data_IF_187349173283
#
_entry.id   IF_187349173283
#
_cell.length_a   1.000
_cell.length_b   1.000
_cell.length_c   1.000
_cell.angle_alpha   90.00
_cell.angle_beta   90.00
_cell.angle_gamma   90.00
#
_symmetry.space_group_name_H-M   'P 1'
#
loop_
_entity.id
_entity.type
_entity.pdbx_description
1 polymer ?
#
# COMPACT_ATOMS: atom_id res chain seq x y z
N UNK A 1 -4.16 -31.37 -9.89
CA UNK A 1 -4.66 -32.98 -10.20
C UNK A 1 -3.92 -34.13 -9.94
N UNK A 2 -4.04 -35.30 -8.99
CA UNK A 2 -3.53 -36.20 -8.87
C UNK A 2 -3.62 -37.54 -9.85
N UNK A 3 -2.63 -37.72 -10.91
CA UNK A 3 -3.15 -38.90 -12.20
C UNK A 3 -2.23 -39.56 -12.61
N UNK A 4 -2.69 -40.70 -13.10
CA UNK A 4 -1.54 -41.52 -13.97
C UNK A 4 -1.74 -41.25 -15.50
N UNK A 5 -0.62 -41.18 -16.53
CA UNK A 5 -0.68 -41.28 -17.34
C UNK A 5 -0.82 -42.85 -18.15
N UNK A 6 -1.82 -43.33 -19.26
CA UNK A 6 -1.48 -44.40 -19.71
C UNK A 6 -1.07 -43.89 -21.65
N UNK A 7 -0.26 -44.77 -21.66
CA UNK A 7 -0.30 -45.18 -23.40
C UNK A 7 -0.51 -46.51 -23.62
N UNK A 8 -1.07 -46.66 -24.97
CA UNK A 8 -0.85 -47.44 -25.85
C UNK A 8 -0.75 -47.37 -27.30
N UNK A 9 0.07 -48.35 -27.76
CA UNK A 9 0.18 -48.20 -29.27
C UNK A 9 -0.51 -49.04 -29.91
N UNK A 10 -0.71 -49.06 -31.18
CA UNK A 10 -1.96 -49.75 -32.18
C UNK A 10 -1.19 -49.74 -33.25
N UNK A 11 -1.45 -50.90 -34.24
CA UNK A 11 -0.88 -50.32 -35.74
C UNK A 11 -1.70 -49.98 -36.47
N UNK A 12 -1.40 -49.03 -37.98
CA UNK A 12 -2.31 -49.14 -38.49
C UNK A 12 -3.01 -49.80 -38.97
N UNK A 13 -4.32 -50.20 -39.23
CA UNK A 13 -5.08 -51.76 -39.51
C UNK A 13 -5.20 -52.17 -38.81
N UNK A 14 -6.88 -52.54 -38.24
CA UNK A 14 -7.21 -53.62 -37.02
C UNK A 14 -6.23 -54.63 -36.53
N UNK A 15 -5.61 -54.19 -36.32
CA UNK A 15 -4.45 -54.90 -35.53
C UNK A 15 -4.24 -54.47 -33.91
N UNK A 16 -3.87 -55.14 -32.86
CA UNK A 16 -4.27 -55.32 -31.87
C UNK A 16 -3.69 -54.50 -30.69
N UNK A 17 -3.94 -53.91 -30.03
CA UNK A 17 -3.22 -52.72 -29.08
C UNK A 17 -2.32 -53.52 -28.48
N UNK A 18 -1.06 -53.08 -28.49
CA UNK A 18 -0.06 -53.31 -27.66
C UNK A 18 -0.31 -53.36 -26.34
N UNK A 19 0.75 -53.85 -25.09
CA UNK A 19 0.59 -53.77 -23.68
C UNK A 19 0.44 -52.10 -23.48
N UNK A 20 -0.21 -51.79 -22.65
CA UNK A 20 -0.85 -51.16 -22.00
C UNK A 20 0.53 -50.47 -20.78
N UNK A 21 1.23 -49.07 -21.00
CA UNK A 21 2.35 -48.73 -20.24
C UNK A 21 1.55 -47.70 -19.47
N UNK A 22 1.78 -47.79 -18.37
CA UNK A 22 1.01 -46.71 -17.02
C UNK A 22 2.42 -45.91 -16.65
N UNK A 23 2.77 -44.35 -16.12
CA UNK A 23 3.01 -43.44 -15.27
C UNK A 23 3.08 -44.16 -14.03
N UNK A 24 3.93 -43.97 -12.81
CA UNK A 24 3.70 -43.25 -11.90
C UNK A 24 2.44 -42.13 -11.61
N UNK A 25 2.28 -42.56 -10.09
CA UNK A 25 1.55 -41.16 -9.51
C UNK A 25 2.12 -40.04 -10.18
N UNK A 26 1.64 -38.87 -10.61
CA UNK A 26 2.62 -37.62 -10.35
C UNK A 26 1.15 -36.14 -9.93
N UNK A 27 1.27 -34.96 -9.95
CA UNK A 27 0.97 -34.17 -9.68
C UNK A 27 0.67 -33.83 -11.56
N UNK A 28 -0.59 -33.68 -11.61
CA UNK A 28 -0.48 -33.21 -13.19
C UNK A 28 -1.21 -31.38 -13.14
N UNK A 29 -0.54 -30.17 -13.30
CA UNK A 29 -1.11 -29.18 -13.54
C UNK A 29 0.22 -27.88 -13.49
N UNK A 30 -0.12 -26.73 -12.87
CA UNK A 30 0.48 -26.04 -12.73
C UNK A 30 0.79 -26.19 -11.68
N UNK A 31 2.57 -26.34 -10.88
CA UNK A 31 3.02 -25.97 -9.62
C UNK A 31 3.59 -24.44 -9.35
N UNK A 32 2.97 -24.12 -8.24
CA UNK A 32 3.84 -22.91 -7.93
C UNK A 32 4.15 -23.53 -6.35
N UNK A 33 5.45 -22.74 -6.13
CA UNK A 33 6.15 -23.95 -5.01
C UNK A 33 5.45 -24.41 -3.86
N UNK A 34 6.07 -25.28 -3.20
CA UNK A 34 5.58 -26.33 -2.31
C UNK A 34 5.88 -26.19 -0.61
N UNK A 35 6.66 -24.84 -0.84
CA UNK A 35 6.85 -24.27 0.42
C UNK A 35 5.82 -23.81 1.25
N UNK A 36 4.71 -23.92 1.19
CA UNK A 36 3.76 -24.39 2.47
C UNK A 36 2.79 -23.28 2.60
N UNK A 37 3.01 -22.07 1.93
CA UNK A 37 1.80 -21.02 1.77
C UNK A 37 0.82 -20.51 0.47
N UNK A 38 -0.26 -20.85 0.27
CA UNK A 38 -0.49 -19.80 -0.74
C UNK A 38 -1.15 -18.60 -0.78
N UNK A 39 -0.36 -18.20 0.50
CA UNK A 39 -0.08 -16.51 0.88
C UNK A 39 1.53 -16.30 1.03
N UNK A 40 2.08 -15.59 0.19
CA UNK A 40 2.89 -14.60 -0.13
C UNK A 40 2.87 -13.27 0.31
N UNK A 41 4.01 -12.72 0.76
CA UNK A 41 4.21 -11.37 1.42
C UNK A 41 4.90 -10.64 0.80
N UNK A 42 5.40 -9.66 0.15
CA UNK A 42 6.01 -9.16 -0.36
C UNK A 42 5.79 -7.36 0.21
N UNK A 43 7.56 -6.75 0.67
CA UNK A 43 7.59 -5.28 1.09
C UNK A 43 7.52 -4.38 0.67
N UNK A 44 7.70 -3.17 0.53
CA UNK A 44 7.46 -2.03 -0.47
C UNK A 44 8.90 -1.95 -0.73
N UNK A 45 9.16 -1.75 -2.42
CA UNK A 45 11.08 -1.69 -2.81
C UNK A 45 11.28 -3.48 -2.42
N UNK A 46 10.58 -4.34 -2.09
CA UNK A 46 10.87 -5.72 -2.00
C UNK A 46 10.45 -6.23 -3.47
N UNK A 47 10.81 -7.13 -4.16
CA UNK A 47 11.07 -8.59 -4.87
C UNK A 47 11.21 -9.82 -4.29
N UNK A 48 9.54 -10.09 -5.02
CA UNK A 48 9.63 -11.95 -4.76
C UNK A 48 9.56 -12.54 -6.46
N UNK A 49 9.87 -13.71 -5.88
CA UNK A 49 10.20 -14.26 -6.80
C UNK A 49 9.46 -16.13 -6.80
N UNK A 50 8.37 -15.97 -7.61
CA UNK A 50 7.21 -17.52 -7.16
C UNK A 50 7.74 -18.19 -8.67
N UNK A 51 8.53 -19.20 -7.93
CA UNK A 51 8.36 -20.40 -9.17
C UNK A 51 7.23 -21.08 -9.64
N UNK A 52 6.93 -21.02 -10.96
CA UNK A 52 6.03 -21.61 -11.71
C UNK A 52 6.66 -22.84 -12.76
N UNK A 53 5.82 -23.98 -12.08
CA UNK A 53 6.25 -25.52 -13.03
C UNK A 53 5.21 -25.95 -13.77
N UNK A 54 5.11 -26.10 -14.84
CA UNK A 54 3.78 -27.50 -15.46
C UNK A 54 4.74 -28.95 -15.03
N UNK A 55 3.78 -29.37 -14.76
CA UNK A 55 4.07 -30.61 -14.14
C UNK A 55 3.24 -31.92 -15.99
N UNK A 56 2.93 -31.14 -17.10
CA UNK A 56 2.88 -31.59 -18.20
C UNK A 56 2.46 -31.19 -19.37
N UNK A 57 2.91 -31.03 -20.71
CA UNK A 57 3.17 -30.67 -21.51
C UNK A 57 1.19 -29.82 -22.10
N UNK A 58 1.03 -28.91 -22.76
CA UNK A 58 -0.24 -28.49 -22.80
C UNK A 58 -1.16 -28.87 -24.05
N UNK A 59 -1.66 -29.76 -23.60
CA UNK A 59 -3.09 -30.18 -24.69
C UNK A 59 -3.57 -29.26 -25.71
N UNK A 60 -3.40 -29.86 -27.03
CA UNK A 60 -3.56 -28.52 -27.63
C UNK A 60 -4.66 -29.28 -29.04
N UNK A 61 -5.44 -28.97 -29.24
CA UNK A 61 -6.42 -29.53 -30.40
C UNK A 61 -6.09 -29.05 -31.43
N UNK A 62 -5.52 -30.26 -32.27
CA UNK A 62 -4.52 -30.63 -33.15
C UNK A 62 -5.67 -30.49 -34.72
N UNK A 63 -5.52 -29.53 -35.99
CA UNK A 63 -6.71 -30.02 -36.61
C UNK A 63 -6.69 -31.83 -37.26
N UNK A 64 -7.26 -32.41 -37.21
CA UNK A 64 -7.26 -33.70 -38.00
C UNK A 64 -6.84 -34.02 -39.60
N UNK A 65 -6.81 -32.91 -39.72
CA UNK A 65 -6.53 -32.86 -41.28
C UNK A 65 -5.27 -31.21 -41.98
N UNK A 66 -4.84 -31.29 -40.97
CA UNK A 66 -3.41 -29.38 -41.07
C UNK A 66 -2.26 -30.55 -41.39
N UNK A 67 -1.83 -30.43 -42.90
CA UNK A 67 -0.55 -31.28 -43.60
C UNK A 67 0.77 -30.24 -43.63
N UNK A 68 -0.15 -29.33 -43.43
CA UNK A 68 0.72 -27.55 -43.68
C UNK A 68 1.11 -27.28 -42.14
N UNK A 69 2.69 -27.27 -42.72
CA UNK A 69 3.69 -27.23 -41.60
C UNK A 69 3.42 -25.59 -40.79
N UNK A 70 3.50 -24.74 -41.65
CA UNK A 70 3.07 -23.33 -41.21
C UNK A 70 2.03 -23.29 -40.02
N UNK A 71 0.65 -24.62 -40.88
CA UNK A 71 -0.41 -23.92 -40.00
C UNK A 71 -0.03 -24.56 -38.47
N UNK A 72 0.83 -25.98 -37.96
CA UNK A 72 0.78 -26.40 -37.14
C UNK A 72 1.80 -25.44 -36.30
N UNK A 73 3.08 -24.76 -37.16
CA UNK A 73 3.82 -24.20 -35.92
C UNK A 73 2.87 -22.54 -36.02
N UNK A 74 2.18 -22.20 -36.27
CA UNK A 74 1.36 -21.20 -35.85
C UNK A 74 0.23 -21.94 -34.54
N UNK A 75 -0.47 -22.74 -34.81
CA UNK A 75 -0.85 -23.01 -33.45
C UNK A 75 -0.12 -23.02 -32.34
N UNK A 76 1.13 -24.13 -32.65
CA UNK A 76 2.11 -24.09 -31.37
C UNK A 76 2.38 -22.45 -30.81
N UNK A 77 2.59 -21.75 -31.65
CA UNK A 77 3.26 -20.87 -31.11
C UNK A 77 1.78 -19.54 -30.10
N UNK A 78 0.43 -19.72 -31.02
CA UNK A 78 -0.54 -18.78 -30.84
C UNK A 78 -1.35 -19.23 -29.63
N UNK A 79 -1.98 -20.78 -30.09
CA UNK A 79 -2.70 -21.32 -30.03
C UNK A 79 -2.88 -22.11 -28.85
N UNK A 80 -1.56 -23.00 -28.42
CA UNK A 80 -0.83 -23.64 -27.63
C UNK A 80 -0.72 -22.97 -26.82
N UNK A 81 -1.16 -22.04 -25.79
CA UNK A 81 -0.21 -21.36 -24.48
C UNK A 81 -1.60 -21.27 -23.52
N UNK A 82 -0.72 -21.07 -22.73
CA UNK A 82 -1.39 -20.94 -21.12
C UNK A 82 -0.58 -19.72 -20.62
N UNK A 83 -1.67 -19.05 -20.54
CA UNK A 83 -1.11 -17.38 -19.76
C UNK A 83 -1.81 -17.61 -18.20
N UNK A 84 -1.09 -17.65 -17.47
CA UNK A 84 -1.71 -17.35 -16.16
C UNK A 84 -1.65 -15.98 -15.84
N UNK A 85 -2.88 -14.70 -15.83
CA UNK A 85 -3.39 -13.64 -15.66
C UNK A 85 -3.62 -13.45 -14.33
N UNK A 86 -3.34 -12.04 -13.81
CA UNK A 86 -4.16 -11.21 -12.49
C UNK A 86 -5.44 -11.56 -12.51
N UNK A 87 -5.84 -12.71 -11.65
CA UNK A 87 -7.20 -12.48 -11.28
C UNK A 87 -8.54 -11.67 -10.66
N UNK A 88 -8.32 -10.30 -10.92
CA UNK A 88 -9.07 -9.95 -10.09
C UNK A 88 -10.05 -10.07 -10.20
N UNK A 89 -11.22 -10.49 -8.76
CA UNK A 89 -12.32 -11.17 -8.86
C UNK A 89 -13.30 -10.39 -9.24
N UNK A 90 -14.15 -10.91 -10.48
CA UNK A 90 -15.24 -10.77 -11.33
C UNK A 90 -16.17 -10.00 -10.83
N UNK A 91 -15.69 -8.58 -10.85
CA UNK A 91 -16.77 -7.22 -10.82
C UNK A 91 -16.54 -6.45 -11.63
N UNK A 92 -15.12 -6.64 -12.07
CA UNK A 92 -15.13 -5.08 -13.46
C UNK A 92 -14.27 -5.54 -14.42
N UNK A 93 -14.57 -6.58 -14.84
CA UNK A 93 -13.96 -6.74 -16.87
C UNK A 93 -13.83 -5.65 -17.54
N UNK A 94 -14.60 -4.41 -16.90
CA UNK A 94 -14.28 -3.56 -17.99
C UNK A 94 -14.13 -2.15 -16.94
N UNK A 95 -12.37 -2.22 -16.95
CA UNK A 95 -11.51 -1.06 -17.21
C UNK A 95 -10.56 -0.61 -15.60
N UNK A 96 -10.48 -1.76 -14.99
CA UNK A 96 -9.43 -1.73 -14.43
C UNK A 96 -7.72 -2.41 -15.05
N UNK A 97 -6.82 -1.69 -15.57
CA UNK A 97 -5.94 -1.94 -16.42
C UNK A 97 -4.77 -2.56 -15.48
N UNK A 98 -4.39 -3.67 -15.84
CA UNK A 98 -3.14 -3.43 -15.88
C UNK A 98 -2.20 -2.80 -17.20
N UNK A 99 -1.56 -2.26 -17.04
CA UNK A 99 -0.52 -1.27 -18.09
C UNK A 99 0.66 -1.90 -18.44
N UNK A 100 1.44 -2.44 -19.47
CA UNK A 100 2.92 -2.60 -19.23
C UNK A 100 3.41 -3.65 -17.72
N UNK A 101 2.37 -4.45 -17.54
CA UNK A 101 2.80 -5.39 -16.02
C UNK A 101 2.84 -4.20 -14.94
N UNK A 102 2.18 -3.43 -15.01
CA UNK A 102 1.83 -2.89 -13.67
C UNK A 102 0.31 -2.48 -13.27
N UNK A 103 0.37 -3.55 -12.02
CA UNK A 103 -1.20 -3.13 -11.60
C UNK A 103 -2.09 -2.39 -11.14
N UNK A 104 -3.04 -1.97 -10.95
CA UNK A 104 -3.55 -0.43 -10.08
C UNK A 104 -2.84 -0.40 -8.92
N UNK A 105 -3.46 -1.68 -8.23
CA UNK A 105 -2.50 -1.32 -6.92
C UNK A 105 -0.95 -1.65 -6.39
N UNK A 106 -0.48 -1.35 -8.06
CA UNK A 106 1.15 -1.54 -8.28
C UNK A 106 2.03 -2.47 -8.33
N UNK A 107 1.28 -3.47 -8.14
CA UNK A 107 2.30 -4.73 -8.12
C UNK A 107 2.85 -4.75 -9.78
N UNK A 108 3.98 -4.67 -10.17
CA UNK A 108 4.71 -5.11 -11.09
C UNK A 108 5.18 -6.21 -11.54
N UNK A 109 5.00 -6.47 -12.80
CA UNK A 109 5.15 -8.09 -13.31
C UNK A 109 6.62 -7.81 -14.40
N UNK A 110 7.43 -8.84 -14.28
CA UNK A 110 8.93 -8.62 -15.15
C UNK A 110 7.67 -9.21 -17.07
N UNK A 111 7.31 -8.71 -17.22
CA UNK A 111 6.33 -8.86 -18.77
C UNK A 111 5.41 -7.72 -19.23
N UNK A 112 5.48 -7.61 -20.48
CA UNK A 112 4.42 -6.36 -20.61
C UNK A 112 3.04 -6.87 -20.49
N UNK A 113 2.81 -8.78 -20.47
CA UNK A 113 1.22 -9.10 -20.11
C UNK A 113 1.56 -9.10 -18.21
N UNK A 114 0.77 -9.18 -17.81
CA UNK A 114 0.35 -9.26 -16.08
C UNK A 114 -0.22 -10.16 -16.05
N UNK A 115 0.82 -11.34 -15.77
CA UNK A 115 0.97 -13.08 -16.45
C UNK A 115 2.42 -13.55 -16.74
N UNK A 116 1.93 -14.56 -16.79
CA UNK A 116 3.35 -15.57 -16.82
C UNK A 116 2.66 -16.30 -18.30
N UNK A 117 3.71 -16.95 -18.83
CA UNK A 117 3.00 -17.60 -20.40
C UNK A 117 3.85 -18.62 -20.96
N UNK A 118 3.52 -19.90 -20.38
CA UNK A 118 3.69 -21.23 -20.73
C UNK A 118 3.21 -21.80 -22.64
N UNK A 119 3.87 -21.72 -23.24
CA UNK A 119 4.11 -22.31 -24.18
C UNK A 119 4.40 -23.78 -25.03
N UNK A 120 3.87 -23.61 -26.38
CA UNK A 120 3.86 -25.37 -26.20
C UNK A 120 6.07 -25.82 -26.39
N UNK A 121 6.80 -25.17 -26.60
CA UNK A 121 8.02 -25.31 -26.62
C UNK A 121 8.61 -25.06 -25.46
N UNK A 122 8.48 -24.14 -24.60
CA UNK A 122 9.14 -23.69 -23.25
C UNK A 122 8.34 -24.38 -21.59
N UNK A 123 6.90 -24.88 -22.28
CA UNK A 123 6.20 -26.08 -20.75
C UNK A 123 7.01 -26.89 -19.72
N UNK A 124 8.10 -27.12 -19.82
CA UNK A 124 8.90 -27.81 -18.93
C UNK A 124 9.97 -26.51 -18.39
N UNK A 125 9.80 -25.18 -18.81
CA UNK A 125 10.80 -24.55 -18.15
C UNK A 125 9.94 -23.76 -17.16
N UNK A 126 11.30 -23.54 -15.78
CA UNK A 126 10.33 -22.84 -14.65
C UNK A 126 10.16 -21.87 -15.25
N UNK A 127 9.04 -20.89 -14.93
CA UNK A 127 8.87 -19.58 -15.12
C UNK A 127 8.89 -18.95 -13.83
N UNK A 128 9.66 -17.73 -13.67
CA UNK A 128 9.78 -17.06 -12.41
C UNK A 128 8.65 -15.79 -12.89
N UNK A 129 7.43 -15.78 -12.08
CA UNK A 129 6.45 -14.54 -11.36
C UNK A 129 7.32 -13.97 -10.45
N UNK A 130 7.91 -12.81 -10.97
CA UNK A 130 8.62 -11.73 -10.07
C UNK A 130 7.13 -10.02 -9.89
N UNK A 131 7.15 -10.30 -8.68
CA UNK A 131 6.12 -9.36 -7.86
C UNK A 131 7.34 -8.25 -6.71
N UNK A 132 6.91 -6.33 -7.31
CA UNK A 132 7.72 -6.23 -6.58
C UNK A 132 6.30 -5.28 -5.45
N UNK A 133 6.50 -4.49 -4.27
CA UNK A 133 5.71 -4.38 -3.38
C UNK A 133 5.70 -2.73 -4.20
N UNK A 134 4.54 -2.24 -4.18
CA UNK A 134 4.38 -1.13 -4.47
C UNK A 134 4.97 0.37 -3.59
N UNK A 135 6.19 1.19 -4.01
CA UNK A 135 6.56 2.04 -3.52
C UNK A 135 5.78 3.37 -3.57
N UNK A 136 4.73 3.25 -2.87
CA UNK A 136 4.12 4.84 -2.79
C UNK A 136 4.13 5.64 -1.28
N UNK A 137 5.18 4.83 -0.78
CA UNK A 137 5.37 5.86 0.52
C UNK A 137 4.60 6.09 1.47
N UNK A 138 3.27 5.24 1.27
CA UNK A 138 1.88 5.65 2.10
C UNK A 138 1.98 4.33 3.06
N UNK A 139 1.63 4.51 3.86
CA UNK A 139 0.89 3.16 5.07
C UNK A 139 -0.39 2.37 4.47
N UNK A 140 0.15 1.25 4.08
CA UNK A 140 -1.39 0.28 3.97
C UNK A 140 -2.02 0.16 4.54
N UNK A 141 -3.70 1.09 4.92
CA UNK A 141 -4.42 1.02 5.54
C UNK A 141 -5.05 -0.52 5.59
N UNK A 142 -5.17 -0.99 4.84
CA UNK A 142 -5.73 -3.20 4.32
C UNK A 142 -4.51 -3.12 3.90
N UNK A 143 -4.60 -4.63 3.70
CA UNK A 143 -3.03 -5.48 2.86
C UNK A 143 -3.97 -5.27 1.75
N UNK A 144 -3.18 -4.67 0.65
CA UNK A 144 -2.95 -4.92 -1.30
C UNK A 144 -2.50 -6.72 -1.39
N UNK A 145 -4.08 -6.98 -1.75
CA UNK A 145 -3.90 -8.67 -2.48
C UNK A 145 -3.80 -8.59 -3.93
N UNK A 146 -3.02 -9.27 -4.50
CA UNK A 146 -2.65 -9.52 -5.97
C UNK A 146 -3.15 -11.23 -5.95
N UNK A 147 -4.58 -11.31 -6.68
CA UNK A 147 -4.80 -12.90 -6.97
C UNK A 147 -3.89 -13.54 -8.10
N UNK A 148 -3.55 -14.16 -7.96
CA UNK A 148 -3.13 -15.34 -9.60
C UNK A 148 -3.74 -16.19 -9.48
N UNK A 149 -4.82 -16.09 -10.87
CA UNK A 149 -5.74 -16.98 -11.01
C UNK A 149 -5.53 -17.87 -11.84
N UNK A 150 -5.57 -18.84 -12.01
CA UNK A 150 -5.61 -20.19 -13.25
C UNK A 150 -6.82 -20.19 -13.18
N UNK A 151 -7.38 -20.02 -14.78
CA UNK A 151 -8.72 -20.38 -15.21
C UNK A 151 -9.18 -21.88 -14.71
N UNK A 152 -9.86 -22.22 -13.13
CA UNK A 152 -10.40 -23.18 -12.90
C UNK A 152 -9.25 -23.99 -11.89
N UNK A 153 -8.48 -23.63 -11.29
CA UNK A 153 -8.00 -24.34 -10.36
C UNK A 153 -7.28 -22.60 -9.22
N UNK A 154 -6.39 -23.25 -8.03
CA UNK A 154 -6.05 -22.72 -6.79
C UNK A 154 -5.79 -21.37 -6.79
N UNK A 155 -5.80 -20.25 -5.93
CA UNK A 155 -5.68 -18.80 -5.67
C UNK A 155 -4.67 -18.82 -5.07
N UNK A 156 -3.86 -17.92 -5.64
CA UNK A 156 -2.70 -17.61 -4.86
C UNK A 156 -2.45 -16.13 -4.34
N UNK A 157 -2.57 -15.82 -3.15
CA UNK A 157 -2.83 -14.35 -2.98
C UNK A 157 -1.00 -13.67 -2.60
N UNK A 158 -0.93 -12.62 -2.72
CA UNK A 158 0.04 -12.05 -2.84
C UNK A 158 -0.13 -10.73 -1.84
N UNK A 159 0.27 -10.64 -1.00
CA UNK A 159 -0.30 -9.50 0.28
C UNK A 159 0.91 -8.05 -0.18
N UNK A 160 0.85 -7.14 -0.43
CA UNK A 160 1.57 -6.42 -0.05
C UNK A 160 1.66 -5.64 1.79
N UNK A 161 2.58 -5.51 2.49
CA UNK A 161 2.11 -5.38 3.74
C UNK A 161 3.27 -4.07 3.85
N UNK A 162 3.28 -3.40 5.11
CA UNK A 162 3.70 -2.20 5.69
C UNK A 162 4.53 -2.85 6.81
N UNK A 163 4.37 -3.47 7.49
CA UNK A 163 5.16 -4.10 8.45
C UNK A 163 5.41 -3.13 9.52
N UNK A 164 6.20 -2.41 9.05
CA UNK A 164 7.56 -1.55 9.87
C UNK A 164 6.35 -0.18 10.27
N UNK A 165 5.37 0.20 9.89
CA UNK A 165 5.08 1.18 10.18
C UNK A 165 3.62 0.74 10.56
N UNK A 166 3.52 -0.46 10.61
CA UNK A 166 1.61 -0.78 11.13
C UNK A 166 1.76 -0.65 12.52
N UNK A 167 0.53 -0.13 13.07
CA UNK A 167 0.45 0.45 14.49
C UNK A 167 1.50 1.75 15.19
N UNK A 168 2.28 2.14 14.10
CA UNK A 168 2.50 3.27 15.01
C UNK A 168 2.44 4.75 14.33
N UNK A 169 1.56 5.26 14.98
CA UNK A 169 0.72 6.51 15.30
C UNK A 169 1.17 7.22 16.10
N UNK A 170 1.94 8.43 15.72
CA UNK A 170 1.73 9.61 17.15
C UNK A 170 0.22 10.37 16.72
N UNK A 171 -0.30 10.34 18.00
CA UNK A 171 -1.58 10.99 18.18
C UNK A 171 -2.09 12.05 19.24
N UNK A 172 -2.84 13.09 19.20
CA UNK A 172 -3.66 13.58 20.04
C UNK A 172 -4.68 13.65 20.11
N UNK A 173 -5.58 12.99 20.90
CA UNK A 173 -7.10 13.54 20.89
C UNK A 173 -7.59 14.26 22.19
N UNK A 174 -8.32 15.63 21.76
CA UNK A 174 -9.13 16.40 22.94
C UNK A 174 -8.28 17.02 23.99
N UNK A 175 -8.49 16.70 25.09
CA UNK A 175 -7.68 16.95 26.00
C UNK A 175 -6.56 16.45 26.11
N UNK A 176 -5.73 17.00 25.75
CA UNK A 176 -4.71 15.81 24.94
C UNK A 176 -4.23 14.47 25.34
N UNK A 177 -4.37 13.79 24.99
CA UNK A 177 -4.76 12.16 25.45
C UNK A 177 -3.54 11.85 24.09
N UNK A 178 -2.17 11.74 24.67
CA UNK A 178 -0.73 11.51 23.76
C UNK A 178 -0.69 9.94 23.39
N UNK A 179 -0.26 9.21 22.28
CA UNK A 179 0.46 8.20 22.03
C UNK A 179 1.40 8.69 21.02
N UNK A 180 2.54 8.22 21.34
CA UNK A 180 3.88 8.01 20.41
C UNK A 180 3.95 7.15 19.84
N UNK A 181 4.55 6.87 18.50
CA UNK A 181 4.71 5.99 17.38
C UNK A 181 5.44 4.58 18.17
N UNK A 182 6.21 4.48 19.21
CA UNK A 182 6.33 3.21 19.83
C UNK A 182 5.20 3.14 21.23
N UNK A 183 4.03 3.68 20.53
CA UNK A 183 2.78 2.97 21.34
C UNK A 183 3.02 3.60 22.76
N UNK A 184 3.65 4.30 23.30
CA UNK A 184 3.76 4.57 25.16
C UNK A 184 2.46 5.97 25.30
N UNK A 185 1.59 5.61 25.66
CA UNK A 185 0.47 6.39 26.44
C UNK A 185 0.94 7.50 27.43
N UNK A 186 0.37 9.20 27.17
CA UNK A 186 0.71 9.95 28.28
C UNK A 186 -0.45 10.98 28.14
N UNK A 187 -0.76 12.22 28.91
CA UNK A 187 -1.07 12.82 29.16
C UNK A 187 -0.87 14.28 29.07
N UNK A 188 -1.01 14.98 28.57
CA UNK A 188 -0.37 16.77 28.42
C UNK A 188 -1.40 17.37 29.02
N UNK A 189 -1.54 17.93 30.44
CA UNK A 189 -2.31 18.69 30.94
C UNK A 189 -1.66 19.38 32.02
N UNK A 190 -2.09 20.50 32.26
CA UNK A 190 -1.59 22.29 32.99
C UNK A 190 -1.19 21.56 34.58
N UNK A 191 -2.16 20.77 34.64
CA UNK A 191 -1.65 19.88 36.24
C UNK A 191 -0.11 19.16 36.24
N UNK A 192 0.35 18.73 35.27
CA UNK A 192 1.58 18.05 35.31
C UNK A 192 2.66 18.95 35.02
N UNK A 193 2.32 20.25 35.04
CA UNK A 193 3.48 21.44 34.91
C UNK A 193 3.76 21.52 33.50
N UNK A 194 2.86 21.28 32.59
CA UNK A 194 2.90 22.12 30.88
C UNK A 194 2.32 23.13 31.17
N UNK A 195 2.21 23.95 30.36
CA UNK A 195 1.88 25.58 29.60
C UNK A 195 1.40 25.33 28.29
N UNK A 196 0.44 26.71 28.33
CA UNK A 196 -0.17 26.95 26.80
C UNK A 196 1.15 27.14 25.71
N UNK A 197 1.16 26.70 24.34
CA UNK A 197 2.19 27.07 23.70
C UNK A 197 1.77 25.57 22.40
N UNK A 198 2.97 26.47 22.05
CA UNK A 198 3.63 25.21 20.70
C UNK A 198 4.18 23.73 20.58
N UNK A 199 4.21 23.00 20.49
CA UNK A 199 4.86 21.58 20.48
C UNK A 199 5.00 20.79 19.74
N UNK A 200 5.98 20.41 19.15
CA UNK A 200 6.46 19.03 17.94
C UNK A 200 5.49 18.11 18.54
N UNK A 201 4.85 17.55 17.21
CA UNK A 201 4.31 16.80 17.10
C UNK A 201 5.15 15.60 16.36
N UNK A 202 5.93 16.11 15.46
CA UNK A 202 6.75 15.15 14.40
C UNK A 202 7.69 16.31 14.04
N UNK A 203 9.16 15.95 13.76
CA UNK A 203 10.00 16.59 13.07
C UNK A 203 11.08 15.01 12.58
N UNK A 204 11.08 15.40 11.36
CA UNK A 204 12.25 14.48 10.71
C UNK A 204 13.63 14.76 10.98
N UNK A 205 14.58 14.03 10.96
CA UNK A 205 16.18 14.30 11.72
C UNK A 205 17.06 15.08 10.17
N UNK A 206 16.96 14.62 8.74
CA UNK A 206 17.40 15.11 8.05
C UNK A 206 16.37 15.93 7.09
N UNK A 207 15.50 15.81 6.74
CA UNK A 207 14.18 16.62 6.04
C UNK A 207 13.89 17.60 6.83
N UNK A 208 13.86 18.75 5.87
CA UNK A 208 12.69 19.94 6.43
C UNK A 208 11.34 20.06 7.26
N UNK A 209 11.44 18.76 7.58
CA UNK A 209 9.73 18.66 7.84
C UNK A 209 9.52 18.12 9.17
N UNK A 210 8.24 19.26 9.77
CA UNK A 210 7.85 19.40 10.77
C UNK A 210 6.00 19.48 10.93
N UNK A 211 5.30 18.59 11.97
CA UNK A 211 4.38 19.09 12.55
C UNK A 211 4.56 19.34 14.04
N UNK A 212 3.71 20.31 14.18
CA UNK A 212 3.23 21.40 15.16
C UNK A 212 2.08 21.52 16.00
N UNK A 213 1.61 21.20 17.09
CA UNK A 213 0.51 21.37 17.70
C UNK A 213 0.46 22.52 18.64
N UNK A 214 -0.54 23.50 18.69
CA UNK A 214 -0.80 24.31 19.55
C UNK A 214 -2.07 23.91 20.45
N UNK A 215 -1.41 23.73 21.67
CA UNK A 215 -2.32 23.67 22.80
C UNK A 215 -2.74 24.51 23.65
N UNK A 216 -4.21 25.09 23.93
CA UNK A 216 -4.45 26.20 24.67
C UNK A 216 -5.30 25.55 26.00
N UNK A 217 -5.22 26.42 27.13
CA UNK A 217 -6.45 26.11 28.02
C UNK A 217 -7.86 26.19 27.80
N UNK A 218 -8.90 25.06 27.58
CA UNK A 218 -10.08 25.42 27.47
C UNK A 218 -10.75 25.22 28.83
N UNK A 219 -10.36 24.37 29.48
CA UNK A 219 -10.92 24.46 30.81
C UNK A 219 -9.72 24.84 32.08
N UNK A 220 -10.12 24.98 33.65
CA UNK A 220 -9.29 25.48 34.96
C UNK A 220 -8.41 24.79 34.46
N UNK A 221 -8.08 23.45 34.18
CA UNK A 221 -6.52 22.57 34.58
C UNK A 221 -6.26 21.74 33.57
N UNK A 222 -7.34 21.87 32.31
CA UNK A 222 -7.11 20.91 31.30
C UNK A 222 -6.56 21.73 29.91
N UNK A 223 -5.83 21.02 29.37
CA UNK A 223 -5.25 21.92 27.67
C UNK A 223 -6.16 21.02 26.82
N UNK A 224 -6.65 21.74 25.61
CA UNK A 224 -7.22 21.18 24.13
C UNK A 224 -6.11 21.49 22.89
N UNK A 225 -6.28 20.34 22.06
CA UNK A 225 -5.73 20.67 20.79
C UNK A 225 -6.61 21.82 19.99
N UNK A 226 -5.36 23.18 19.80
CA UNK A 226 -6.65 24.23 19.09
C UNK A 226 -5.89 24.82 17.68
N UNK A 227 -4.34 24.47 17.37
CA UNK A 227 -4.04 24.71 16.37
C UNK A 227 -2.96 23.99 15.95
N UNK A 228 -2.69 23.62 14.46
CA UNK A 228 -1.80 22.92 14.08
C UNK A 228 -1.17 23.41 12.80
N UNK A 229 0.66 22.99 12.60
CA UNK A 229 1.10 23.77 11.49
C UNK A 229 1.80 22.90 11.01
N UNK A 230 2.05 22.51 9.72
CA UNK A 230 2.63 21.61 9.07
C UNK A 230 3.53 22.23 8.33
N UNK A 231 4.78 21.68 7.89
CA UNK A 231 6.17 22.65 7.39
C UNK A 231 6.39 21.81 6.59
N UNK A 232 6.93 21.48 4.98
CA UNK A 232 7.76 21.09 4.39
C UNK A 232 8.74 22.00 3.33
N UNK A 233 10.23 22.12 4.14
CA UNK A 233 11.17 23.23 3.59
C UNK A 233 10.41 24.33 3.58
N UNK A 234 9.95 24.84 2.67
CA UNK A 234 9.89 26.42 2.37
C UNK A 234 7.78 26.57 2.30
N UNK A 235 7.31 25.51 2.43
CA UNK A 235 5.90 24.57 2.46
C UNK A 235 5.21 24.90 3.91
N UNK A 236 4.05 25.36 3.85
CA UNK A 236 3.71 25.68 5.57
C UNK A 236 2.11 25.76 5.21
N UNK A 237 1.36 25.11 5.52
CA UNK A 237 -0.12 24.42 5.99
C UNK A 237 -0.28 24.95 7.40
N UNK A 238 -1.36 25.94 7.69
CA UNK A 238 -1.44 26.23 9.27
C UNK A 238 -2.92 26.17 9.54
N UNK A 239 -3.83 25.55 10.37
CA UNK A 239 -4.78 25.60 10.91
C UNK A 239 -4.78 26.50 11.73
N UNK A 240 -5.84 27.10 12.60
CA UNK A 240 -5.86 27.91 13.98
C UNK A 240 -7.37 27.74 14.29
N UNK A 241 -7.69 27.02 15.28
CA UNK A 241 -8.80 26.78 15.52
C UNK A 241 -9.32 27.57 17.14
N UNK A 242 -8.35 28.29 18.00
CA UNK A 242 -8.33 28.52 18.81
C UNK A 242 -9.38 29.62 19.25
N UNK A 243 -9.87 29.58 19.76
CA UNK A 243 -10.64 30.63 19.98
C UNK A 243 -10.43 31.12 21.75
N UNK A 244 -10.72 32.55 21.40
CA UNK A 244 -10.25 33.72 22.51
C UNK A 244 -11.14 33.99 23.25
N UNK A 245 -11.42 34.11 24.40
CA UNK A 245 -12.26 34.75 25.26
C UNK A 245 -11.75 36.16 25.68
N UNK A 246 -12.25 37.24 24.88
CA UNK A 246 -11.78 38.44 24.85
C UNK A 246 -13.00 39.56 25.54
N UNK A 247 -12.87 39.46 27.05
CA UNK A 247 -13.63 40.48 27.84
C UNK A 247 -15.83 40.00 27.61
N UNK A 248 -14.99 39.27 27.95
CA UNK A 248 -16.81 38.30 27.91
C UNK A 248 -17.15 37.23 26.56
N UNK A 249 -16.43 38.33 24.96
CA UNK A 249 -16.80 37.49 24.08
C UNK A 249 -16.29 36.64 23.33
N UNK A 250 -16.79 35.71 23.37
CA UNK A 250 -16.24 34.64 22.05
C UNK A 250 -15.61 35.60 20.74
N UNK A 251 -14.20 35.47 20.65
CA UNK A 251 -13.82 35.89 19.24
C UNK A 251 -13.51 34.93 18.39
N UNK A 252 -13.59 34.41 17.70
CA UNK A 252 -13.25 33.22 16.49
C UNK A 252 -11.79 33.82 15.80
N UNK A 253 -10.63 33.70 16.63
CA UNK A 253 -9.93 34.30 15.10
C UNK A 253 -9.07 33.10 14.62
N UNK A 254 -10.08 32.33 13.59
CA UNK A 254 -10.30 31.23 13.27
C UNK A 254 -9.74 31.19 11.91
N UNK A 255 -8.43 30.71 11.32
CA UNK A 255 -8.04 30.95 10.04
C UNK A 255 -7.51 29.68 9.61
N UNK A 256 -7.34 29.52 8.38
CA UNK A 256 -6.62 28.23 7.53
C UNK A 256 -5.77 29.06 6.44
N UNK A 257 -4.16 28.96 6.85
CA UNK A 257 -3.89 29.28 5.44
C UNK A 257 -2.77 28.05 4.97
N UNK A 258 -2.37 28.61 3.62
CA UNK A 258 -1.27 27.38 3.17
C UNK A 258 -0.48 28.04 2.06
N UNK A 259 0.66 27.99 1.92
CA UNK A 259 1.70 28.76 1.36
C UNK A 259 2.54 27.26 0.81
N UNK A 260 2.15 27.07 -0.29
CA UNK A 260 3.15 25.91 -1.10
C UNK A 260 3.60 26.69 -2.24
N UNK A 261 5.00 25.86 -2.08
CA UNK A 261 6.35 26.27 -2.80
C UNK A 261 6.35 26.06 -4.33
N UNK A 262 5.84 24.47 -4.03
CA UNK A 262 5.75 23.71 -5.37
C UNK A 262 4.74 22.82 -5.08
N UNK A 263 4.24 21.74 -5.81
CA UNK A 263 3.15 21.06 -6.05
C UNK A 263 3.52 19.92 -5.52
N UNK A 264 5.07 19.35 -5.26
CA UNK A 264 4.91 17.89 -4.85
C UNK A 264 5.41 18.35 -2.67
N UNK A 265 5.26 19.71 -2.06
CA UNK A 265 5.92 20.06 -0.97
C UNK A 265 5.14 19.43 0.24
N UNK A 266 3.58 19.62 -0.27
CA UNK A 266 2.68 19.16 0.64
C UNK A 266 1.16 18.69 -0.57
N UNK A 267 0.45 17.54 0.00
CA UNK A 267 -0.78 17.72 -0.70
C UNK A 267 -1.50 17.48 0.48
N UNK A 268 -2.57 18.60 0.18
CA UNK A 268 -3.58 18.80 1.42
C UNK A 268 -4.83 18.65 0.67
N UNK A 269 -5.99 17.74 1.05
CA UNK A 269 -7.16 17.33 0.78
C UNK A 269 -7.78 17.38 2.14
N UNK A 270 -9.47 17.44 1.77
CA UNK A 270 -10.64 17.84 2.85
C UNK A 270 -11.69 17.19 2.21
N UNK A 271 -12.13 16.43 3.54
CA UNK A 271 -13.14 15.64 3.54
C UNK A 271 -14.07 16.29 4.94
N UNK A 272 -15.39 16.79 4.78
CA UNK A 272 -16.32 17.04 6.07
C UNK A 272 -15.53 18.47 6.76
N UNK A 273 -15.33 17.86 7.60
CA UNK A 273 -14.55 18.58 9.41
C UNK A 273 -13.02 17.89 9.48
N UNK A 274 -12.62 16.77 8.17
CA UNK A 274 -11.24 16.34 8.29
C UNK A 274 -10.76 16.66 7.04
N UNK A 275 -8.88 17.14 7.53
CA UNK A 275 -8.08 17.74 6.61
C UNK A 275 -7.22 16.53 7.06
N UNK A 276 -6.24 15.91 5.55
CA UNK A 276 -5.67 14.75 5.08
C UNK A 276 -4.31 15.62 4.48
N UNK A 277 -3.53 16.03 5.23
CA UNK A 277 -2.31 16.20 4.64
C UNK A 277 -1.24 14.96 3.96
N UNK A 278 -0.43 15.12 2.79
CA UNK A 278 0.56 14.11 2.96
C UNK A 278 1.94 15.09 3.12
N UNK A 279 3.12 14.39 3.49
CA UNK A 279 4.55 14.98 3.09
C UNK A 279 4.94 14.14 2.12
N UNK A 280 5.97 14.88 1.61
CA UNK A 280 7.13 14.49 0.12
C UNK A 280 7.82 13.21 0.56
N UNK A 281 7.76 12.59 1.75
CA UNK A 281 8.22 11.22 2.34
C UNK A 281 6.95 10.39 2.33
N UNK A 282 5.63 10.66 2.16
CA UNK A 282 4.39 9.94 2.23
C UNK A 282 3.54 9.52 3.54
N UNK A 283 4.53 10.57 4.32
CA UNK A 283 3.83 10.78 6.05
C UNK A 283 2.80 11.36 6.09
N UNK A 284 1.58 10.70 5.99
CA UNK A 284 0.19 11.38 6.40
C UNK A 284 0.06 11.80 7.60
N UNK A 285 -0.33 13.19 7.91
CA UNK A 285 -1.23 13.72 8.67
C UNK A 285 -2.71 14.27 8.79
N UNK A 286 -3.47 13.80 9.55
CA UNK A 286 -4.75 13.87 9.74
C UNK A 286 -5.29 14.61 11.02
N UNK A 287 -6.34 15.75 10.54
CA UNK A 287 -6.62 16.32 11.76
C UNK A 287 -8.17 16.84 11.43
N UNK A 288 -8.77 16.86 12.77
CA UNK A 288 -10.78 16.97 12.52
C UNK A 288 -10.55 17.63 13.02
N UNK A 289 -11.68 19.14 12.61
CA UNK A 289 -11.80 19.96 13.58
C UNK A 289 -13.25 20.37 14.00
N UNK A 290 -13.38 20.48 15.47
CA UNK A 290 -14.71 20.59 15.95
C UNK A 290 -15.41 22.21 16.01
N UNK A 291 -16.37 22.64 16.82
CA UNK A 291 -16.88 24.23 16.62
C UNK A 291 -15.91 24.64 17.44
N UNK A 292 -14.90 24.66 18.14
CA UNK A 292 -14.08 25.38 18.77
C UNK A 292 -12.54 24.73 18.94
N UNK A 293 -12.46 23.80 18.81
CA UNK A 293 -11.23 23.31 19.26
C UNK A 293 -10.52 22.15 17.91
N UNK A 294 -9.74 21.75 17.70
CA UNK A 294 -8.80 20.59 16.85
C UNK A 294 -8.96 19.38 17.52
N UNK A 295 -10.07 18.17 17.59
CA UNK A 295 -10.68 17.44 18.04
C UNK A 295 -9.29 16.77 18.52
N UNK A 296 -8.55 15.88 17.41
CA UNK A 296 -7.70 15.22 17.05
C UNK A 296 -6.62 15.45 15.97
N UNK A 297 -5.69 15.23 16.20
CA UNK A 297 -4.23 15.22 15.39
C UNK A 297 -3.76 13.55 14.88
N UNK A 298 -3.60 13.09 14.26
CA UNK A 298 -2.78 11.57 13.91
C UNK A 298 -2.20 12.24 12.68
N UNK A 299 -0.59 11.16 12.86
CA UNK A 299 0.34 11.51 12.27
C UNK A 299 0.74 9.74 12.19
N UNK A 300 0.91 9.24 10.86
CA UNK A 300 0.65 8.27 10.12
C UNK A 300 2.34 8.16 9.60
N UNK A 301 3.68 7.75 10.15
CA UNK A 301 5.05 8.04 9.25
C UNK A 301 4.91 7.05 8.29
N UNK A 302 5.44 7.57 7.04
CA UNK A 302 6.05 6.64 5.99
C UNK A 302 7.41 5.90 6.40
N UNK A 303 7.44 4.83 5.44
CA UNK A 303 8.51 3.94 5.83
C UNK A 303 9.74 5.07 5.60
N UNK A 304 10.17 5.66 5.03
CA UNK A 304 11.49 6.52 4.51
C UNK A 304 11.33 7.36 6.28
N UNK A 305 10.65 7.12 6.98
CA UNK A 305 10.45 8.05 8.38
C UNK A 305 11.25 7.09 9.40
N UNK A 306 11.27 6.10 9.10
CA UNK A 306 11.59 4.61 10.04
C UNK A 306 13.30 5.23 10.64
N UNK A 307 13.32 5.34 11.67
CA UNK A 307 14.50 5.72 12.97
C UNK A 307 14.96 6.93 12.23
N UNK A 308 14.54 7.71 11.60
CA UNK A 308 14.45 9.56 10.97
C UNK A 308 13.55 10.39 12.02
N UNK A 309 12.74 9.71 12.50
CA UNK A 309 11.87 10.95 13.68
C UNK A 309 12.32 10.78 14.80
N UNK A 310 12.09 11.35 15.52
CA UNK A 310 12.64 11.62 17.01
C UNK A 310 11.15 11.97 17.93
N UNK A 311 10.42 12.04 17.75
CA UNK A 311 9.73 13.32 18.42
C UNK A 311 8.22 12.86 18.13
N UNK A 312 7.51 12.36 19.50
CA UNK A 312 5.81 12.57 19.10
C UNK A 312 5.79 13.23 20.45
N UNK A 313 5.65 14.71 20.48
CA UNK A 313 6.33 15.80 21.43
C UNK A 313 7.33 16.14 22.18
N UNK A 314 7.44 17.18 21.70
CA UNK A 314 8.46 18.26 23.22
C UNK A 314 8.01 19.94 22.83
N UNK A 315 8.09 20.10 24.56
CA UNK A 315 7.75 21.50 24.53
C UNK A 315 8.64 22.50 23.81
N UNK A 316 8.16 23.36 22.96
CA UNK A 316 9.27 24.47 22.26
C UNK A 316 8.96 25.62 23.11
N UNK A 317 10.33 26.45 23.77
CA UNK A 317 10.26 27.61 23.73
C UNK A 317 10.30 28.94 22.79
N UNK A 318 10.30 28.33 21.27
CA UNK A 318 10.45 28.79 19.72
C UNK A 318 8.75 29.32 19.53
N UNK A 319 8.19 30.40 20.44
CA UNK A 319 7.06 30.72 19.86
C UNK A 319 6.67 31.57 18.33
N UNK A 320 7.67 31.19 17.55
CA UNK A 320 7.73 31.24 16.48
C UNK A 320 6.58 31.53 15.09
N UNK A 321 6.43 30.34 14.82
CA UNK A 321 6.19 29.84 13.66
C UNK A 321 4.52 30.24 13.24
N UNK A 322 3.35 29.90 14.89
CA UNK A 322 2.24 30.58 14.57
C UNK A 322 1.70 32.18 14.83
N UNK A 323 2.78 32.37 15.81
CA UNK A 323 2.61 34.31 16.40
C UNK A 323 3.13 34.74 15.00
N UNK A 324 4.59 34.64 14.45
CA UNK A 324 4.74 35.52 13.07
C UNK A 324 3.30 35.95 12.20
N UNK A 325 2.39 34.70 12.03
CA UNK A 325 1.53 34.93 11.13
C UNK A 325 -0.09 35.53 11.66
N UNK A 326 0.10 35.45 12.85
CA UNK A 326 -1.12 36.61 13.91
C UNK A 326 -0.51 38.04 13.35
N UNK A 327 0.73 38.31 13.37
CA UNK A 327 1.07 39.83 13.94
C UNK A 327 1.43 40.79 12.90
N UNK A 328 0.99 40.13 11.47
CA UNK A 328 0.62 39.83 9.50
C UNK A 328 -0.39 40.12 9.06
N UNK A 329 -1.38 40.02 9.85
CA UNK A 329 -3.24 40.19 9.47
C UNK A 329 -3.70 41.20 10.41
#
# INVERSE_FOLDING_TARGET
MIVKCAIQVGGEGFGTYGPQHTSDVFFAGLKIDPSSSTDYQVFEGEELHIPAELTMPLSCAWPKMSTEKNRIDNIKQNDCVLVLLNGVPDYQLNGEECINGITKDGIIFNSETCGIKFSHSNWQEKQIIKIMGQTDLVVNVADRIVLLRLYNSDEVYVKDKDIVTLGRSCYSQNDPHMRTFDQKYYELQLHQGLTEGEYIMYKHDRLPLQVSAYFRKCSSLILCNCGIAVRSGDSLFVANYCETNYKGHRKTNRYMTQRLCDDQSLTVTKSGTTFSITLPTGTKVTFNYGSSYVDGINIIPSVLDTGMTKVCVVFTTVIRVMILYLEIS
#
